data_IF_457125814303
#
_entry.id   IF_457125814303
#
_cell.length_a   1.000
_cell.length_b   1.000
_cell.length_c   1.000
_cell.angle_alpha   90.00
_cell.angle_beta   90.00
_cell.angle_gamma   90.00
#
_symmetry.space_group_name_H-M   'P 1'
#
loop_
_entity.id
_entity.type
_entity.pdbx_description
1 polymer ?
#
# COMPACT_ATOMS: atom_id res chain seq x y z
N UNK A 1 0.27 -15.84 -16.49
CA UNK A 1 -0.71 -15.29 -15.93
C UNK A 1 -0.03 -14.33 -15.90
N UNK A 2 -0.97 -13.09 -15.21
CA UNK A 2 -0.48 -11.97 -14.94
C UNK A 2 0.22 -12.04 -13.69
N UNK A 3 1.62 -11.17 -13.94
CA UNK A 3 2.68 -11.10 -13.26
C UNK A 3 2.34 -9.79 -11.89
N UNK A 4 2.52 -10.24 -10.62
CA UNK A 4 2.54 -9.51 -9.44
C UNK A 4 3.84 -8.43 -9.64
N UNK A 5 3.42 -7.03 -9.71
CA UNK A 5 4.17 -5.81 -9.92
C UNK A 5 4.85 -5.70 -8.73
N UNK A 6 4.78 -6.30 -7.57
CA UNK A 6 5.63 -6.15 -6.52
C UNK A 6 6.29 -7.32 -5.96
N UNK A 7 6.06 -8.50 -6.18
CA UNK A 7 6.58 -10.08 -5.63
C UNK A 7 7.19 -10.83 -6.70
N UNK A 8 6.90 -9.92 -8.45
CA UNK A 8 7.40 -10.65 -9.67
C UNK A 8 7.00 -12.41 -9.69
N UNK A 9 5.91 -12.68 -9.15
CA UNK A 9 4.88 -14.12 -8.90
C UNK A 9 3.70 -14.11 -10.05
N UNK A 10 3.79 -15.17 -10.62
CA UNK A 10 2.70 -15.11 -11.76
C UNK A 10 1.49 -15.36 -10.56
N UNK A 11 0.65 -15.03 -11.00
CA UNK A 11 -1.05 -14.74 -10.08
C UNK A 11 -2.02 -15.52 -10.62
N UNK A 12 -2.68 -16.06 -10.05
CA UNK A 12 -4.11 -16.69 -10.58
C UNK A 12 -5.12 -15.89 -10.48
N UNK A 13 -6.07 -15.25 -11.37
CA UNK A 13 -6.52 -14.18 -11.63
C UNK A 13 -7.58 -14.06 -10.33
N UNK A 14 -8.19 -15.07 -9.53
CA UNK A 14 -8.66 -15.38 -7.96
C UNK A 14 -7.59 -14.52 -6.81
N UNK A 15 -6.85 -14.82 -7.48
CA UNK A 15 -5.80 -13.90 -6.09
C UNK A 15 -4.98 -12.73 -6.57
N UNK A 16 -5.67 -12.19 -7.81
CA UNK A 16 -5.84 -10.36 -7.88
C UNK A 16 -6.04 -9.69 -6.96
N UNK A 17 -5.82 -8.75 -6.04
CA UNK A 17 -6.67 -8.11 -5.21
C UNK A 17 -6.50 -6.12 -6.10
N UNK A 18 -5.76 -5.93 -7.04
CA UNK A 18 -5.78 -4.46 -7.83
C UNK A 18 -5.29 -4.46 -8.99
N UNK A 19 -5.76 -4.38 -10.34
CA UNK A 19 -5.25 -3.83 -11.30
C UNK A 19 -5.73 -2.46 -12.14
N UNK A 20 -4.64 -1.53 -12.22
CA UNK A 20 -4.80 -0.27 -12.92
C UNK A 20 -3.84 -0.51 -14.37
N UNK A 21 -4.61 -0.41 -15.53
CA UNK A 21 -3.62 -0.39 -16.65
C UNK A 21 -2.77 -1.66 -16.65
N UNK A 22 -1.72 -2.16 -16.72
CA UNK A 22 -0.81 -3.17 -17.10
C UNK A 22 -0.53 -3.61 -15.65
N UNK A 23 -0.66 -2.68 -14.19
CA UNK A 23 -0.03 -2.99 -12.92
C UNK A 23 -1.32 -4.45 -12.89
N UNK A 24 -0.51 -5.43 -12.29
CA UNK A 24 -1.22 -6.27 -11.20
C UNK A 24 -0.79 -6.69 -9.89
N UNK A 25 -1.23 -6.93 -8.95
CA UNK A 25 -0.94 -6.73 -7.51
C UNK A 25 -2.03 -7.58 -7.21
N UNK A 26 -0.94 -9.20 -6.43
CA UNK A 26 -1.48 -10.04 -5.64
C UNK A 26 -2.07 -9.95 -4.49
N UNK A 27 -3.55 -10.16 -3.85
CA UNK A 27 -3.83 -10.44 -2.37
C UNK A 27 -2.56 -9.89 -1.34
N UNK A 28 -1.69 -10.49 -1.32
CA UNK A 28 -0.42 -10.86 -0.10
C UNK A 28 0.40 -9.51 -0.43
N UNK A 29 0.78 -8.81 -1.48
CA UNK A 29 1.67 -7.58 -1.81
C UNK A 29 0.21 -6.44 -1.73
N UNK A 30 -0.75 -6.80 -1.88
CA UNK A 30 -1.84 -5.35 -1.90
C UNK A 30 -1.60 -4.35 -0.69
N UNK A 31 -1.66 -4.92 0.53
CA UNK A 31 -1.48 -4.08 1.60
C UNK A 31 -0.42 -3.28 1.61
N UNK A 32 0.65 -3.65 1.42
CA UNK A 32 1.98 -2.77 1.42
C UNK A 32 2.39 -1.73 -0.43
N UNK A 33 1.15 -2.52 -1.16
CA UNK A 33 1.23 -1.51 -2.50
C UNK A 33 0.46 -0.48 -2.01
N UNK A 34 -1.36 -0.95 -1.10
CA UNK A 34 -2.12 0.40 -0.94
C UNK A 34 -1.34 1.34 0.16
N UNK A 35 -0.81 0.98 0.88
CA UNK A 35 -0.14 2.24 2.38
C UNK A 35 1.00 2.70 1.03
N UNK A 36 1.85 2.43 0.07
CA UNK A 36 2.83 3.10 -0.75
C UNK A 36 2.26 3.86 -1.45
N UNK A 37 1.32 3.53 -2.35
CA UNK A 37 1.32 4.12 -3.95
C UNK A 37 -0.35 4.76 -3.80
N UNK A 38 -1.12 4.35 -2.71
CA UNK A 38 -2.51 4.73 -3.28
C UNK A 38 -3.08 5.53 -2.00
N UNK A 39 -2.36 5.37 -0.33
CA UNK A 39 -3.19 5.63 0.33
C UNK A 39 -3.18 7.32 0.80
N UNK A 40 -4.17 8.20 0.55
CA UNK A 40 -3.91 9.61 0.78
C UNK A 40 -3.98 9.92 2.16
N UNK A 41 -3.77 9.30 3.07
CA UNK A 41 -3.49 10.04 4.44
C UNK A 41 -2.48 9.28 4.60
N UNK A 42 -1.78 8.44 4.29
CA UNK A 42 -0.18 7.93 4.62
C UNK A 42 0.73 9.38 3.92
N UNK A 43 -0.23 9.93 2.38
CA UNK A 43 0.39 11.25 2.08
C UNK A 43 0.66 12.45 2.88
N UNK A 44 -1.01 12.70 3.68
CA UNK A 44 -0.67 13.69 4.59
C UNK A 44 -0.51 13.47 5.67
N UNK A 45 0.08 12.55 6.34
CA UNK A 45 0.92 12.10 7.73
C UNK A 45 2.09 12.55 7.59
N UNK A 46 3.00 11.97 6.45
CA UNK A 46 4.29 12.34 5.62
C UNK A 46 4.36 14.11 5.91
N UNK A 47 3.65 14.06 5.82
CA UNK A 47 3.25 15.98 5.61
C UNK A 47 3.42 16.82 6.55
N UNK A 48 3.64 15.78 7.39
CA UNK A 48 3.09 16.40 9.27
C UNK A 48 1.02 16.47 9.64
N UNK A 49 0.56 16.49 8.66
CA UNK A 49 -1.00 16.71 8.79
C UNK A 49 -1.53 15.68 9.73
N UNK A 50 -2.14 15.64 10.55
CA UNK A 50 -3.00 14.69 11.10
C UNK A 50 -4.72 14.70 10.74
N UNK A 51 -4.28 13.68 9.68
CA UNK A 51 -6.11 13.71 9.08
C UNK A 51 -6.73 12.44 10.07
N UNK A 52 -8.09 12.61 10.15
CA UNK A 52 -9.23 11.68 10.32
C UNK A 52 -8.79 9.97 9.78
N UNK A 53 -9.31 8.80 10.62
CA UNK A 53 -8.21 7.72 9.96
C UNK A 53 -9.69 7.34 9.17
N UNK A 54 -8.71 6.72 7.40
CA UNK A 54 -8.90 6.29 6.49
C UNK A 54 -9.92 4.79 6.43
N UNK A 55 -11.14 4.90 5.74
CA UNK A 55 -11.55 3.79 5.23
C UNK A 55 -11.24 2.09 5.01
N UNK A 56 -9.33 2.28 4.92
CA UNK A 56 -8.72 0.99 5.31
C UNK A 56 -8.24 0.85 6.45
N UNK A 57 -8.73 1.38 7.56
CA UNK A 57 -8.18 0.93 9.01
C UNK A 57 -8.04 -0.59 8.95
N UNK A 58 -8.19 -1.81 8.28
CA UNK A 58 -7.64 -3.38 8.31
C UNK A 58 -6.23 -2.95 8.36
N UNK A 59 -5.34 -2.06 7.46
CA UNK A 59 -4.11 -1.87 7.68
C UNK A 59 -3.15 -0.69 8.36
N UNK A 60 -4.26 -0.72 9.78
CA UNK A 60 -3.38 0.84 10.23
C UNK A 60 -2.19 0.37 10.80
N UNK A 61 -1.43 -0.95 11.24
CA UNK A 61 -0.38 -1.27 11.88
C UNK A 61 0.40 -1.52 10.78
N UNK A 62 0.14 -1.14 9.68
CA UNK A 62 1.32 -1.54 8.47
C UNK A 62 1.43 -0.12 8.21
N UNK A 63 0.25 0.62 8.37
CA UNK A 63 1.00 2.52 7.70
C UNK A 63 1.21 3.18 8.49
N UNK A 64 1.05 2.84 10.21
CA UNK A 64 1.99 3.70 11.30
C UNK A 64 3.21 3.07 11.22
N UNK A 65 3.17 1.83 11.01
CA UNK A 65 5.21 1.45 10.85
C UNK A 65 5.92 1.97 9.53
N UNK A 66 5.04 2.00 8.60
CA UNK A 66 5.65 2.68 6.94
C UNK A 66 5.70 4.36 7.72
N UNK A 67 5.08 5.06 7.97
CA UNK A 67 4.74 6.70 8.36
C UNK A 67 6.35 6.69 9.45
N UNK A 68 6.14 5.73 10.13
CA UNK A 68 7.22 5.88 11.37
C UNK A 68 8.67 5.80 10.90
N UNK A 69 8.77 4.78 9.82
CA UNK A 69 9.96 4.48 9.24
C UNK A 69 10.76 5.06 8.71
N UNK A 70 9.44 5.92 7.75
CA UNK A 70 10.18 7.08 6.02
C UNK A 70 10.16 8.39 6.57
N UNK A 71 9.44 8.55 8.14
CA UNK A 71 9.77 10.09 9.04
C UNK A 71 11.21 9.92 9.51
N UNK A 72 11.60 8.52 9.62
CA UNK A 72 13.18 8.59 10.98
C UNK A 72 14.14 8.52 9.13
N UNK A 73 13.77 8.22 8.12
CA UNK A 73 14.86 8.15 7.10
C UNK A 73 15.02 9.50 6.29
N UNK A 74 14.01 10.16 6.34
CA UNK A 74 14.15 11.46 5.78
C UNK A 74 14.55 13.05 6.85
N UNK A 75 14.82 11.94 8.12
CA UNK A 75 16.03 13.37 9.35
C UNK A 75 17.13 12.69 9.14
#
# INVERSE_FOLDING_TARGET
>A
MPVCAVCGKDVNFKNIAYIYENIFVCKDCFPQYYIKNLCKVVEKRLKGENPIACNFCAFKRQCDSYVSRTLKALS
#
